data_IF_661601527640
#
_entry.id   IF_661601527640
#
_cell.length_a   1.000
_cell.length_b   1.000
_cell.length_c   1.000
_cell.angle_alpha   90.00
_cell.angle_beta   90.00
_cell.angle_gamma   90.00
#
_symmetry.space_group_name_H-M   'P 1'
#
loop_
_entity.id
_entity.type
_entity.pdbx_description
1 polymer ?
#
# COMPACT_ATOMS: atom_id res chain seq x y z
N UNK A 1 -55.45 -15.87 -42.21
CA UNK A 1 -54.93 -14.62 -41.12
C UNK A 1 -53.64 -15.49 -40.97
N UNK A 2 -52.54 -15.26 -41.73
CA UNK A 2 -51.67 -15.24 -41.08
C UNK A 2 -50.64 -14.89 -39.89
N UNK A 3 -50.85 -15.54 -39.15
CA UNK A 3 -50.20 -14.89 -37.07
C UNK A 3 -48.96 -14.64 -37.51
N UNK A 4 -48.33 -13.63 -37.93
CA UNK A 4 -46.85 -13.63 -37.62
C UNK A 4 -46.18 -13.82 -35.91
N UNK A 5 -45.58 -14.48 -35.65
CA UNK A 5 -44.86 -15.02 -34.54
C UNK A 5 -43.93 -13.85 -34.75
N UNK A 6 -43.42 -13.07 -33.54
CA UNK A 6 -42.79 -11.48 -33.49
C UNK A 6 -41.58 -12.21 -32.09
N UNK A 7 -40.74 -13.01 -32.42
CA UNK A 7 -39.48 -13.38 -31.89
C UNK A 7 -38.98 -12.23 -31.11
N UNK A 8 -39.20 -11.96 -29.75
CA UNK A 8 -38.44 -10.94 -28.75
C UNK A 8 -37.16 -11.69 -29.00
N UNK A 9 -36.33 -11.39 -29.46
CA UNK A 9 -34.94 -11.82 -28.68
C UNK A 9 -34.59 -10.89 -27.04
N UNK A 10 -34.54 -11.85 -26.09
CA UNK A 10 -34.32 -10.89 -25.38
C UNK A 10 -32.25 -10.58 -25.11
N UNK A 11 -32.32 -9.08 -25.41
CA UNK A 11 -30.66 -9.08 -24.98
C UNK A 11 -30.40 -9.60 -23.52
N UNK A 12 -28.86 -10.30 -24.16
CA UNK A 12 -28.17 -11.30 -22.68
C UNK A 12 -27.06 -9.91 -22.31
N UNK A 13 -27.85 -8.68 -21.65
CA UNK A 13 -26.88 -7.67 -20.93
C UNK A 13 -25.47 -8.44 -20.10
N UNK A 14 -24.49 -9.23 -20.48
CA UNK A 14 -24.02 -9.46 -19.68
C UNK A 14 -23.14 -8.30 -18.65
N UNK A 15 -23.81 -8.25 -17.69
CA UNK A 15 -23.08 -7.39 -16.44
C UNK A 15 -22.32 -7.88 -15.80
N UNK A 16 -20.68 -6.99 -16.60
CA UNK A 16 -19.47 -7.21 -15.79
C UNK A 16 -20.02 -6.51 -14.31
N UNK A 17 -20.12 -7.25 -13.29
CA UNK A 17 -20.17 -6.40 -12.24
C UNK A 17 -18.59 -6.05 -11.97
N UNK A 18 -17.92 -5.46 -12.15
CA UNK A 18 -16.77 -4.19 -11.95
C UNK A 18 -17.46 -3.50 -10.66
N UNK A 19 -17.09 -3.80 -9.61
CA UNK A 19 -17.40 -3.06 -8.84
C UNK A 19 -17.17 -1.86 -8.94
N UNK A 20 -18.54 -0.70 -8.65
CA UNK A 20 -18.52 0.68 -9.09
C UNK A 20 -17.39 1.58 -8.40
N UNK A 21 -16.80 1.20 -7.58
CA UNK A 21 -15.22 1.53 -6.87
C UNK A 21 -14.15 1.57 -7.89
N UNK A 22 -14.04 0.42 -8.40
CA UNK A 22 -13.02 0.15 -9.72
C UNK A 22 -13.50 0.09 -10.70
N UNK A 23 -14.31 0.62 -11.14
CA UNK A 23 -14.95 1.49 -12.24
C UNK A 23 -14.67 3.10 -12.57
N UNK A 24 -14.89 3.71 -11.40
CA UNK A 24 -14.81 5.09 -10.84
C UNK A 24 -13.10 4.89 -10.72
N UNK A 25 -11.76 4.44 -10.30
CA UNK A 25 -10.59 4.25 -10.63
C UNK A 25 -10.67 4.08 -11.43
N UNK A 26 -10.77 3.33 -12.38
CA UNK A 26 -10.34 3.20 -14.13
C UNK A 26 -10.64 4.46 -15.07
N UNK A 27 -11.77 5.49 -14.24
CA UNK A 27 -12.48 6.38 -15.92
C UNK A 27 -11.60 7.36 -14.82
N UNK A 28 -10.92 7.80 -13.62
CA UNK A 28 -10.36 8.60 -13.24
C UNK A 28 -8.76 8.71 -13.88
N UNK A 29 -8.20 7.29 -13.82
CA UNK A 29 -6.87 7.27 -14.07
C UNK A 29 -6.83 6.38 -15.42
N UNK A 30 -7.77 6.62 -16.57
CA UNK A 30 -7.62 6.10 -17.69
C UNK A 30 -6.65 4.30 -17.52
N UNK A 31 -7.00 4.01 -16.49
CA UNK A 31 -6.56 2.59 -15.97
C UNK A 31 -7.26 1.03 -16.77
N UNK A 32 -8.31 1.38 -17.29
CA UNK A 32 -8.69 0.14 -18.16
C UNK A 32 -8.16 -1.13 -18.79
N UNK A 33 -8.31 -2.15 -18.68
CA UNK A 33 -7.73 -2.87 -19.56
C UNK A 33 -5.96 -2.98 -18.65
N UNK A 34 -5.09 -2.38 -17.81
CA UNK A 34 -4.30 -2.31 -17.42
C UNK A 34 -4.06 -3.58 -16.29
N UNK A 35 -2.62 -3.27 -15.71
CA UNK A 35 -2.95 -4.20 -14.10
C UNK A 35 -3.52 -3.58 -13.55
N UNK A 36 -3.61 -2.61 -13.10
CA UNK A 36 -4.52 -1.91 -12.09
C UNK A 36 -6.15 -1.89 -12.50
N UNK A 37 -6.94 -2.31 -13.80
CA UNK A 37 -7.93 -2.82 -13.96
C UNK A 37 -8.12 -4.18 -13.05
N UNK A 38 -7.85 -4.39 -11.68
CA UNK A 38 -8.21 -5.36 -10.95
C UNK A 38 -8.54 -5.42 -9.45
N UNK A 39 -9.34 -6.02 -8.86
CA UNK A 39 -9.44 -5.72 -7.12
C UNK A 39 -8.05 -5.38 -6.56
N UNK A 40 -7.38 -6.08 -6.69
CA UNK A 40 -5.91 -6.45 -5.98
C UNK A 40 -5.60 -4.08 -5.86
N UNK A 41 -6.03 -3.30 -6.58
CA UNK A 41 -5.97 -1.60 -6.65
C UNK A 41 -6.86 -1.87 -4.56
N UNK A 42 -7.58 -2.65 -4.59
CA UNK A 42 -8.17 -2.28 -2.79
C UNK A 42 -8.20 -3.40 -2.45
N UNK A 43 -7.46 -4.24 -2.84
CA UNK A 43 -7.33 -6.02 -1.70
C UNK A 43 -6.14 -6.45 -1.91
N UNK A 44 -6.11 -7.00 -0.42
CA UNK A 44 -4.86 -7.82 -0.87
C UNK A 44 -4.99 -8.92 -1.62
N UNK A 45 -5.58 -10.02 -1.32
CA UNK A 45 -6.05 -11.26 -1.56
C UNK A 45 -7.00 -11.41 -2.79
N UNK A 46 -7.22 -12.42 -3.44
CA UNK A 46 -7.84 -12.72 -4.33
C UNK A 46 -9.43 -12.86 -4.02
N UNK A 47 -9.48 -13.59 -2.61
CA UNK A 47 -10.84 -13.45 -2.28
C UNK A 47 -11.67 -11.91 -1.86
N UNK A 48 -11.04 -11.33 -1.61
CA UNK A 48 -11.30 -9.80 -1.63
C UNK A 48 -11.89 -9.87 0.48
N UNK A 49 -11.49 -10.63 0.72
CA UNK A 49 -12.01 -10.51 2.37
C UNK A 49 -11.06 -9.63 2.95
N UNK A 50 -10.10 -9.05 2.33
CA UNK A 50 -9.17 -7.85 3.57
C UNK A 50 -8.71 -6.93 2.16
N UNK A 51 -8.88 -5.66 2.98
CA UNK A 51 -8.84 -4.07 2.32
C UNK A 51 -7.50 -4.12 2.57
N UNK A 52 -6.47 -3.12 1.60
CA UNK A 52 -5.14 -3.14 1.25
C UNK A 52 -4.81 -1.17 1.91
N UNK A 53 -3.88 -0.54 2.31
CA UNK A 53 -3.82 0.21 2.88
C UNK A 53 -3.92 1.61 2.41
N UNK A 54 -4.14 1.30 0.43
CA UNK A 54 -4.30 2.71 -0.50
C UNK A 54 -6.07 2.69 -0.32
N UNK A 55 -6.59 1.60 -0.01
CA UNK A 55 -8.11 0.76 0.18
C UNK A 55 -8.30 1.61 1.76
N UNK A 56 -7.98 1.74 2.24
CA UNK A 56 -8.34 2.15 3.93
C UNK A 56 -7.95 3.65 4.00
N UNK A 57 -6.89 4.40 3.08
CA UNK A 57 -6.85 6.08 3.24
C UNK A 57 -8.06 6.11 1.91
N UNK A 58 -8.44 5.88 0.96
CA UNK A 58 -9.28 6.00 0.00
C UNK A 58 -10.54 6.12 0.93
N UNK A 59 -11.23 5.09 2.19
CA UNK A 59 -12.31 5.17 2.64
C UNK A 59 -12.07 6.30 3.94
N UNK A 60 -10.28 6.69 4.20
CA UNK A 60 -10.66 7.55 5.21
C UNK A 60 -11.02 9.01 5.00
N UNK A 61 -10.59 9.11 3.73
CA UNK A 61 -10.78 10.22 2.68
C UNK A 61 -12.10 10.83 2.13
N UNK A 62 -13.10 9.85 2.62
CA UNK A 62 -14.38 10.21 2.14
C UNK A 62 -15.04 9.43 0.93
N UNK A 63 -13.83 8.75 0.35
CA UNK A 63 -13.59 8.07 -1.07
C UNK A 63 -13.46 8.77 -2.09
N UNK A 64 -12.58 10.00 -1.77
CA UNK A 64 -12.17 10.41 -3.11
C UNK A 64 -10.75 10.44 -3.36
N UNK A 65 -10.15 10.10 -4.61
CA UNK A 65 -8.92 9.33 -5.11
C UNK A 65 -8.25 10.90 -5.04
N UNK A 66 -8.46 12.38 -5.55
CA UNK A 66 -7.74 13.04 -5.24
C UNK A 66 -7.37 13.32 -4.07
N UNK A 67 -7.80 13.21 -3.08
CA UNK A 67 -7.28 13.48 -1.63
C UNK A 67 -6.38 12.35 -1.38
N UNK A 68 -5.68 11.72 -1.82
CA UNK A 68 -5.09 10.31 -1.21
C UNK A 68 -3.43 10.59 -2.34
N UNK A 69 -3.66 11.10 -3.82
CA UNK A 69 -2.51 11.03 -5.01
C UNK A 69 -1.25 11.25 -4.36
N UNK A 70 -1.14 12.48 -2.88
CA UNK A 70 0.36 12.41 -2.25
C UNK A 70 0.25 11.92 -1.13
N UNK A 71 -0.63 10.94 -0.43
CA UNK A 71 0.00 10.21 0.24
C UNK A 71 1.11 9.37 -0.44
N UNK A 72 1.56 8.32 0.67
CA UNK A 72 2.54 7.31 0.48
C UNK A 72 1.61 6.43 1.26
N UNK A 73 0.63 5.58 0.71
CA UNK A 73 -0.29 4.40 1.44
C UNK A 73 0.69 3.21 1.78
N UNK A 74 1.44 2.64 1.38
CA UNK A 74 2.05 1.35 1.46
C UNK A 74 3.80 1.98 2.62
N UNK A 75 4.16 3.34 2.55
CA UNK A 75 5.32 3.50 2.63
C UNK A 75 6.77 2.95 2.53
N UNK A 76 6.03 2.83 1.08
CA UNK A 76 7.35 2.52 0.23
C UNK A 76 8.49 3.07 -0.30
N UNK A 77 7.88 4.61 -0.30
CA UNK A 77 8.60 5.72 -0.46
C UNK A 77 8.26 6.26 -2.12
N UNK A 78 7.14 5.60 -2.89
CA UNK A 78 6.44 6.63 -3.63
C UNK A 78 5.11 7.08 -3.47
N UNK A 79 4.56 8.06 -3.88
CA UNK A 79 3.19 8.49 -3.59
C UNK A 79 2.34 7.52 -4.38
N UNK A 80 1.08 7.59 -4.36
CA UNK A 80 -0.39 6.87 -5.17
C UNK A 80 -0.11 6.88 -6.14
N UNK A 81 -0.14 8.50 -6.54
CA UNK A 81 -0.06 8.89 -7.99
C UNK A 81 0.99 8.64 -8.67
N UNK A 82 2.23 8.59 -8.18
CA UNK A 82 3.03 8.38 -8.89
C UNK A 82 3.34 6.74 -9.34
N UNK A 83 2.88 5.75 -8.49
CA UNK A 83 2.63 4.51 -8.48
C UNK A 83 1.57 4.41 -9.86
N UNK A 84 0.13 4.73 -9.92
CA UNK A 84 -0.84 4.68 -11.00
C UNK A 84 -0.12 4.97 -11.81
N UNK A 85 0.57 6.04 -11.83
CA UNK A 85 1.19 6.40 -13.18
C UNK A 85 2.14 5.70 -13.30
N UNK A 86 2.80 4.83 -12.99
CA UNK A 86 4.23 3.42 -13.42
C UNK A 86 3.30 2.30 -13.44
N UNK A 87 2.13 2.12 -13.49
CA UNK A 87 1.00 1.05 -13.22
C UNK A 87 1.72 0.12 -12.32
N UNK A 88 1.95 0.59 -10.88
CA UNK A 88 2.05 -0.11 -10.16
C UNK A 88 0.77 -0.19 -8.61
N UNK A 89 1.18 -1.12 -7.72
CA UNK A 89 0.11 -0.87 -6.97
C UNK A 89 -0.16 0.05 -5.84
N UNK A 90 -0.22 0.99 -5.13
CA UNK A 90 -0.36 2.04 -4.15
C UNK A 90 -0.55 1.42 -3.03
N UNK A 91 -0.69 0.35 -2.81
CA UNK A 91 -1.32 -0.70 -1.70
C UNK A 91 -0.25 -1.84 -1.55
N UNK A 92 0.58 -1.95 -1.91
CA UNK A 92 1.79 -3.02 -2.16
C UNK A 92 3.01 -3.06 -1.85
N UNK A 93 3.57 -2.91 -0.92
CA UNK A 93 5.25 -2.12 -0.90
C UNK A 93 6.55 -2.94 -2.04
N UNK A 94 6.02 -4.31 -2.30
CA UNK A 94 6.12 -4.86 -2.83
C UNK A 94 6.40 -4.81 -4.45
N UNK A 95 5.07 -3.69 -5.07
CA UNK A 95 4.74 -3.44 -6.53
C UNK A 95 5.14 -2.04 -6.36
N UNK A 96 6.64 -1.57 -7.01
CA UNK A 96 6.98 -0.10 -6.77
C UNK A 96 7.55 0.67 -8.17
N UNK A 97 7.58 1.39 -8.22
CA UNK A 97 8.46 2.01 -9.59
C UNK A 97 9.66 1.84 -9.72
N UNK A 98 10.41 1.69 -10.50
CA UNK A 98 11.86 1.64 -10.68
C UNK A 98 12.65 2.38 -10.23
N UNK A 99 13.47 3.25 -9.48
CA UNK A 99 14.36 3.67 -9.03
C UNK A 99 15.30 3.56 -10.46
N UNK A 100 16.11 4.10 -11.30
CA UNK A 100 17.05 4.16 -11.57
C UNK A 100 17.95 4.55 -10.87
N UNK A 101 18.08 3.77 -9.24
CA UNK A 101 19.43 3.75 -9.12
C UNK A 101 19.80 2.72 -9.05
N UNK A 102 21.53 2.84 -8.83
CA UNK A 102 22.55 1.50 -9.30
C UNK A 102 21.94 0.11 -8.25
N UNK A 103 22.27 -0.79 -8.56
CA UNK A 103 21.66 -2.01 -7.37
C UNK A 103 21.73 -2.15 -6.42
N UNK A 104 20.54 -1.91 -5.88
CA UNK A 104 20.10 -2.08 -4.31
C UNK A 104 20.51 -3.55 -4.24
N UNK A 105 21.33 -4.09 -3.63
CA UNK A 105 21.79 -5.63 -2.97
C UNK A 105 20.39 -6.15 -2.14
N UNK A 106 19.96 -7.45 -3.41
CA UNK A 106 19.62 -8.56 -2.60
C UNK A 106 19.28 -8.69 -1.43
N UNK A 107 17.73 -9.46 -1.32
CA UNK A 107 17.28 -9.86 -0.07
C UNK A 107 17.76 -10.31 1.22
N UNK A 108 17.23 -10.74 2.36
CA UNK A 108 17.39 -11.46 3.25
C UNK A 108 16.27 -11.48 4.19
N UNK A 109 15.15 -12.06 3.93
CA UNK A 109 15.05 -12.97 5.29
C UNK A 109 15.93 -14.02 5.66
N UNK A 110 15.92 -13.93 6.75
CA UNK A 110 16.75 -15.16 7.79
C UNK A 110 16.74 -14.59 8.95
N UNK A 111 15.84 -15.12 9.83
CA UNK A 111 16.27 -14.57 11.28
C UNK A 111 17.43 -15.99 11.82
N UNK A 112 18.58 -15.33 12.08
CA UNK A 112 19.66 -15.88 13.01
C UNK A 112 20.00 -14.80 13.95
N UNK A 113 20.41 -15.28 15.19
CA UNK A 113 20.92 -14.82 16.39
C UNK A 113 22.18 -14.41 16.08
N UNK A 114 22.94 -13.37 16.85
CA UNK A 114 24.28 -12.89 17.33
C UNK A 114 25.52 -13.34 16.90
N UNK A 115 26.12 -12.61 16.00
CA UNK A 115 27.57 -12.15 16.67
C UNK A 115 28.25 -10.77 15.90
N UNK A 116 28.42 -9.59 17.15
CA UNK A 116 29.06 -8.66 16.91
C UNK A 116 30.40 -8.69 16.77
N UNK A 117 31.48 -8.42 15.36
CA UNK A 117 33.01 -7.97 15.94
C UNK A 117 33.32 -6.35 15.57
N UNK A 118 33.71 -5.55 16.52
CA UNK A 118 34.33 -4.60 16.55
C UNK A 118 33.76 -3.31 16.10
N UNK A 119 33.04 -2.37 17.21
CA UNK A 119 33.06 -0.96 16.69
C UNK A 119 33.94 -0.51 17.63
N UNK A 120 35.56 -0.54 17.70
CA UNK A 120 36.22 0.60 18.93
C UNK A 120 35.64 2.14 18.22
N UNK A 121 35.27 2.63 19.42
CA UNK A 121 35.27 3.92 19.97
C UNK A 121 33.97 4.73 19.91
N UNK A 122 32.80 4.63 20.41
CA UNK A 122 32.45 5.99 21.30
C UNK A 122 32.40 5.59 22.86
N UNK A 123 33.11 5.62 23.48
CA UNK A 123 33.44 6.15 24.90
C UNK A 123 32.57 7.22 25.29
N UNK A 124 31.59 7.13 26.13
CA UNK A 124 31.31 8.11 27.20
C UNK A 124 30.01 9.51 26.72
N UNK A 125 29.16 8.96 26.45
CA UNK A 125 27.80 10.01 27.11
C UNK A 125 26.77 9.07 28.16
N UNK A 126 26.18 7.54 27.98
CA UNK A 126 25.00 7.52 28.37
C UNK A 126 25.80 6.80 30.22
N UNK A 127 26.34 7.39 30.71
CA UNK A 127 27.22 6.89 31.95
C UNK A 127 26.40 8.43 33.04
N UNK A 128 25.87 9.41 32.86
CA UNK A 128 25.71 10.45 33.68
C UNK A 128 24.05 10.87 34.05
N UNK A 129 23.21 9.99 33.39
CA UNK A 129 21.94 9.83 34.41
C UNK A 129 21.56 9.43 34.85
N UNK A 130 22.08 8.02 35.43
CA UNK A 130 22.28 6.86 36.47
C UNK A 130 22.73 7.51 37.71
N UNK A 131 23.73 8.41 37.67
CA UNK A 131 24.06 9.06 39.18
C UNK A 131 23.53 9.67 39.57
N UNK A 132 23.00 10.80 38.70
CA UNK A 132 21.76 11.91 39.90
C UNK A 132 20.41 11.12 40.54
N UNK A 133 20.23 10.04 40.03
CA UNK A 133 18.96 9.57 41.05
C UNK A 133 19.22 8.55 42.40
N UNK A 134 20.31 8.41 42.32
CA UNK A 134 21.04 7.66 43.41
C UNK A 134 21.76 8.44 44.28
N UNK A 135 22.32 9.67 44.35
CA UNK A 135 22.07 10.80 45.12
C UNK A 135 21.05 11.82 45.71
N UNK A 136 20.37 11.88 44.99
CA UNK A 136 18.90 12.32 46.05
C UNK A 136 18.24 11.65 46.49
N UNK A 137 18.49 10.51 46.98
CA UNK A 137 17.20 9.81 47.76
C UNK A 137 18.32 9.66 49.48
N UNK A 138 19.21 9.97 49.37
CA UNK A 138 19.95 10.56 50.84
C UNK A 138 20.01 11.68 51.58
N UNK A 139 19.67 12.82 50.96
CA UNK A 139 19.65 13.79 52.04
C UNK A 139 18.21 14.21 52.81
N UNK A 140 17.42 13.25 52.75
CA UNK A 140 16.17 13.45 53.45
C UNK A 140 15.87 12.86 54.99
N UNK A 141 17.25 12.99 55.59
CA UNK A 141 17.24 12.48 56.93
C UNK A 141 17.75 13.99 58.24
#
# INVERSE_FOLDING_TARGET
MVLSVLLIVPGISVVSAIPSYLESFNQQYDTNGTRLDSCNICHTDTEKESINSYASDYSESGRDFSSIEALDSDEDGFTNIEEINALTLPGDPADRPQTTEAPSETGANETDEQQTPGFEGIAAVIGLMAAVYLMGRNSRM
#
